data_IF_390907031969
#
_entry.id   IF_390907031969
#
_cell.length_a   1.000
_cell.length_b   1.000
_cell.length_c   1.000
_cell.angle_alpha   90.00
_cell.angle_beta   90.00
_cell.angle_gamma   90.00
#
_symmetry.space_group_name_H-M   'P 1'
#
loop_
_entity.id
_entity.type
_entity.pdbx_description
1 polymer ?
#
# COMPACT_ATOMS: atom_id res chain seq x y z
N UNK A 1 15.10 0.89 16.00
CA UNK A 1 15.07 2.05 14.75
C UNK A 1 13.41 1.95 14.91
N UNK A 2 13.02 3.20 14.60
CA UNK A 2 11.28 3.40 14.17
C UNK A 2 11.47 2.84 12.57
N UNK A 3 10.37 2.64 12.52
CA UNK A 3 9.87 1.95 10.76
C UNK A 3 8.76 2.31 10.45
N UNK A 4 8.23 2.82 9.05
CA UNK A 4 6.86 2.81 8.43
C UNK A 4 5.93 0.88 8.35
N UNK A 5 5.61 0.53 8.91
CA UNK A 5 4.97 -0.59 8.94
C UNK A 5 3.39 -0.77 8.20
N UNK A 6 3.77 -1.54 6.93
CA UNK A 6 2.32 -2.00 6.00
C UNK A 6 1.80 -2.86 5.61
N UNK A 7 0.35 -3.10 6.76
CA UNK A 7 -0.43 -4.29 6.90
C UNK A 7 -1.63 -4.32 5.68
N UNK A 8 -0.98 -5.50 4.65
CA UNK A 8 -1.61 -5.70 3.51
C UNK A 8 -2.34 -6.66 3.31
N UNK A 9 -3.96 -6.19 3.20
CA UNK A 9 -4.24 -7.46 2.74
C UNK A 9 -4.17 -8.41 1.45
N UNK A 10 -3.61 -9.57 0.95
CA UNK A 10 -3.11 -10.26 0.09
C UNK A 10 -4.12 -11.51 0.12
N UNK A 11 -5.18 -11.86 -0.84
CA UNK A 11 -5.57 -13.00 -0.97
C UNK A 11 -4.36 -14.19 -1.76
N UNK A 12 -3.26 -13.37 -2.71
CA UNK A 12 -2.58 -14.64 -3.71
C UNK A 12 -1.61 -15.32 -2.25
N UNK A 13 -0.98 -14.80 -1.12
CA UNK A 13 -0.30 -15.21 -0.20
C UNK A 13 0.64 -16.36 -0.61
N UNK A 14 1.82 -16.29 -1.22
CA UNK A 14 3.29 -16.90 -1.51
C UNK A 14 3.81 -16.16 -0.78
N UNK A 15 4.51 -16.87 0.65
CA UNK A 15 5.84 -15.88 1.28
C UNK A 15 6.62 -15.76 0.23
N UNK A 16 6.91 -14.15 -0.04
CA UNK A 16 7.83 -13.86 -0.92
C UNK A 16 8.72 -12.96 0.03
N UNK A 17 10.27 -12.69 -0.27
CA UNK A 17 10.75 -11.93 0.04
C UNK A 17 10.68 -10.09 0.33
N UNK A 18 10.05 -9.82 -0.98
CA UNK A 18 9.86 -8.57 -2.16
C UNK A 18 7.88 -9.22 -2.11
N UNK A 19 7.53 -7.72 -2.05
CA UNK A 19 5.71 -7.73 -2.27
C UNK A 19 6.00 -6.21 -3.48
N UNK A 20 6.06 -6.61 -4.65
CA UNK A 20 6.31 -5.67 -5.52
C UNK A 20 4.81 -4.22 -5.52
N UNK A 21 3.86 -4.56 -5.74
CA UNK A 21 2.45 -4.01 -4.86
C UNK A 21 3.45 -2.32 -4.19
N UNK A 22 4.20 -3.08 -3.39
CA UNK A 22 4.26 -2.32 -1.92
C UNK A 22 5.64 -1.07 -2.71
N UNK A 23 6.64 -1.96 -3.25
CA UNK A 23 7.42 -1.44 -3.81
C UNK A 23 7.09 -0.38 -5.22
N UNK A 24 6.58 -0.44 -5.79
CA UNK A 24 5.46 0.58 -6.59
C UNK A 24 5.05 1.38 -6.28
N UNK A 25 4.12 1.19 -5.37
CA UNK A 25 3.88 2.63 -3.97
C UNK A 25 4.85 3.64 -3.68
N UNK A 26 6.27 2.84 -3.42
CA UNK A 26 7.27 3.64 -3.07
C UNK A 26 7.95 4.13 -4.04
N UNK A 27 8.13 3.73 -5.02
CA UNK A 27 8.81 4.44 -6.23
C UNK A 27 7.56 5.60 -6.80
N UNK A 28 6.44 5.86 -6.73
CA UNK A 28 5.51 7.09 -6.34
C UNK A 28 5.97 7.91 -5.47
N UNK A 29 5.25 7.60 -4.10
CA UNK A 29 5.84 8.42 -3.28
C UNK A 29 7.30 8.70 -2.82
N UNK A 30 8.52 7.96 -3.82
CA UNK A 30 9.94 8.81 -4.24
C UNK A 30 9.81 10.09 -5.09
N UNK A 31 8.68 9.66 -6.24
CA UNK A 31 8.80 10.41 -7.63
C UNK A 31 8.22 11.69 -6.77
N UNK A 32 6.92 11.85 -6.24
CA UNK A 32 6.07 12.71 -5.65
C UNK A 32 6.65 13.81 -4.84
N UNK A 33 7.86 12.62 -4.11
CA UNK A 33 8.62 13.82 -2.78
C UNK A 33 9.77 14.55 -3.62
N UNK A 34 10.20 14.09 -4.79
CA UNK A 34 11.22 14.61 -5.94
C UNK A 34 10.44 15.51 -6.19
N UNK A 35 9.05 15.24 -6.62
CA UNK A 35 8.51 16.74 -7.23
C UNK A 35 8.81 17.60 -5.94
N UNK A 36 8.51 18.04 -4.64
CA UNK A 36 7.90 18.64 -4.21
C UNK A 36 9.26 19.69 -3.59
N UNK A 37 10.43 19.30 -3.89
CA UNK A 37 12.11 19.44 -3.41
C UNK A 37 12.64 19.86 -4.25
N UNK A 38 13.25 20.66 -4.58
CA UNK A 38 14.22 21.72 -5.43
C UNK A 38 15.50 20.95 -5.86
N UNK A 39 16.17 19.80 -4.64
CA UNK A 39 16.90 19.02 -4.90
C UNK A 39 16.92 18.02 -3.89
N UNK A 40 16.50 16.75 -4.70
CA UNK A 40 16.56 15.38 -3.84
C UNK A 40 17.62 14.85 -3.49
N UNK A 41 18.02 15.23 -2.68
CA UNK A 41 19.26 14.23 -1.83
C UNK A 41 19.31 12.92 -1.78
N UNK A 42 19.74 11.73 -1.94
CA UNK A 42 20.08 10.59 -1.70
C UNK A 42 20.46 10.17 -0.25
N UNK A 43 20.81 11.15 0.32
CA UNK A 43 20.98 11.58 1.63
C UNK A 43 20.42 11.96 2.80
N UNK A 44 18.99 12.43 2.06
CA UNK A 44 18.02 13.46 2.92
C UNK A 44 17.34 12.05 4.11
N UNK A 45 17.11 12.89 4.93
CA UNK A 45 15.84 12.08 5.64
C UNK A 45 14.82 11.41 5.66
N UNK A 46 14.50 11.94 4.46
CA UNK A 46 13.39 11.26 3.51
C UNK A 46 13.52 9.91 2.64
N UNK A 47 14.35 9.69 2.24
CA UNK A 47 14.67 8.76 1.66
C UNK A 47 15.09 7.51 2.51
N UNK A 48 15.95 8.04 3.64
CA UNK A 48 16.19 6.53 4.30
C UNK A 48 15.10 6.40 5.30
N UNK A 49 13.90 7.44 5.30
CA UNK A 49 12.56 6.78 5.74
C UNK A 49 11.87 5.93 5.20
N UNK A 50 11.77 6.22 3.49
CA UNK A 50 11.58 5.46 2.45
C UNK A 50 12.17 3.92 2.54
N UNK A 51 13.19 3.84 2.86
CA UNK A 51 13.86 2.77 3.14
C UNK A 51 13.64 1.43 3.95
N UNK A 52 13.31 2.58 5.40
CA UNK A 52 12.87 2.12 6.57
C UNK A 52 10.47 2.02 6.42
N UNK A 53 10.63 1.41 5.14
CA UNK A 53 9.16 1.29 5.07
C UNK A 53 9.04 0.00 4.74
N UNK A 54 8.44 -0.68 5.70
CA UNK A 54 7.76 -2.27 5.19
C UNK A 54 6.73 -2.75 5.12
N UNK A 55 6.30 -3.52 3.64
CA UNK A 55 4.97 -4.03 3.76
C UNK A 55 5.20 -5.55 4.80
N UNK A 56 4.07 -6.14 4.84
CA UNK A 56 3.51 -7.08 6.01
C UNK A 56 2.52 -7.38 5.58
N UNK A 57 2.10 -7.94 4.14
CA UNK A 57 1.41 -8.37 3.71
C UNK A 57 0.42 -9.57 4.26
N UNK A 58 -0.58 -9.94 4.12
CA UNK A 58 -1.79 -10.77 5.05
C UNK A 58 -2.94 -11.57 4.27
N UNK A 59 -2.61 -12.97 4.73
CA UNK A 59 -3.58 -14.23 3.64
C UNK A 59 -4.82 -13.47 3.85
N UNK A 60 -5.56 -12.62 3.46
CA UNK A 60 -6.97 -12.31 3.49
C UNK A 60 -7.52 -11.42 4.69
N UNK A 61 -8.29 -10.74 4.84
CA UNK A 61 -8.89 -9.97 6.06
C UNK A 61 -9.00 -10.26 7.35
N UNK A 62 -9.56 -11.55 7.73
CA UNK A 62 -9.50 -12.38 8.92
C UNK A 62 -8.15 -12.61 9.45
N UNK A 63 -7.25 -12.64 8.74
CA UNK A 63 -5.44 -12.59 9.35
C UNK A 63 -5.00 -10.77 9.12
N UNK A 64 -5.68 -10.06 8.64
CA UNK A 64 -5.25 -8.76 8.83
C UNK A 64 -5.81 -7.89 9.98
N UNK A 65 -7.21 -8.58 10.49
CA UNK A 65 -7.68 -8.30 11.50
C UNK A 65 -7.05 -8.85 12.86
N UNK A 66 -7.32 -9.79 12.33
CA UNK A 66 -6.04 -10.14 14.08
C UNK A 66 -4.88 -9.71 14.04
N UNK A 67 -4.36 -9.44 13.18
CA UNK A 67 -3.15 -8.92 13.39
C UNK A 67 -3.01 -7.85 13.88
N UNK A 68 -4.67 -6.86 13.85
CA UNK A 68 -4.71 -5.47 14.49
C UNK A 68 -5.41 -5.57 15.83
N UNK A 69 -5.63 -6.83 16.28
CA UNK A 69 -6.35 -7.16 17.60
C UNK A 69 -5.03 -7.36 18.32
N UNK A 70 -4.17 -8.16 18.12
CA UNK A 70 -3.40 -9.46 18.43
C UNK A 70 -1.96 -8.57 18.73
N UNK A 71 -1.35 -8.52 17.68
CA UNK A 71 -0.14 -8.17 17.08
C UNK A 71 0.40 -6.39 16.88
N UNK A 72 -0.64 -5.86 17.03
CA UNK A 72 -0.52 -4.47 17.03
C UNK A 72 0.39 -3.62 18.05
N UNK A 73 0.08 -4.32 19.28
CA UNK A 73 1.22 -3.74 20.43
C UNK A 73 2.71 -3.41 20.27
N UNK A 74 2.94 -4.76 19.33
CA UNK A 74 4.28 -5.24 18.82
C UNK A 74 5.01 -4.41 17.95
N UNK A 75 4.01 -4.34 16.81
CA UNK A 75 3.98 -3.49 15.08
C UNK A 75 4.04 -1.96 15.87
N UNK A 76 3.66 -1.31 16.65
CA UNK A 76 3.71 0.31 17.40
C UNK A 76 5.12 0.47 17.54
N UNK A 77 5.73 -0.42 18.50
CA UNK A 77 6.33 -0.69 19.27
C UNK A 77 7.90 -0.33 18.26
N UNK A 78 7.83 -1.31 17.26
CA UNK A 78 8.69 -0.89 15.73
C UNK A 78 7.79 0.51 14.97
N UNK A 79 7.48 0.98 15.07
CA UNK A 79 6.84 1.53 13.93
C UNK A 79 5.79 2.67 14.27
N UNK A 80 5.37 3.61 12.77
CA UNK A 80 4.00 4.05 12.57
C UNK A 80 3.10 2.88 11.13
N UNK A 81 2.14 2.71 12.11
CA UNK A 81 1.54 1.40 11.02
C UNK A 81 0.07 2.01 10.34
N UNK A 82 0.24 1.32 8.89
CA UNK A 82 0.00 1.49 8.09
C UNK A 82 -1.33 0.38 8.16
N UNK A 83 -2.67 0.77 7.41
CA UNK A 83 -3.49 -0.39 7.14
C UNK A 83 -3.97 -0.19 5.59
N UNK A 84 -4.15 -1.36 5.11
CA UNK A 84 -4.26 -1.36 3.44
C UNK A 84 -5.60 -2.52 3.24
N UNK A 85 -6.39 -2.69 3.05
CA UNK A 85 -7.51 -3.42 2.96
C UNK A 85 -8.01 -3.73 1.25
N UNK A 86 -8.48 -4.25 0.85
CA UNK A 86 -9.40 -4.03 -0.39
C UNK A 86 -11.33 -4.42 0.04
N UNK A 87 -12.04 -3.38 -0.13
CA UNK A 87 -13.49 -3.17 0.34
C UNK A 87 -14.00 -4.02 0.09
N UNK A 88 -14.25 -4.81 -0.76
CA UNK A 88 -14.87 -5.89 -1.63
C UNK A 88 -15.68 -6.80 -0.70
N UNK A 89 -14.66 -7.25 0.84
CA UNK A 89 -15.70 -7.99 1.66
C UNK A 89 -15.00 -7.90 2.98
N UNK A 90 -14.88 -6.48 3.49
CA UNK A 90 -14.55 -5.89 5.02
C UNK A 90 -15.56 -5.49 5.33
N UNK A 91 -16.60 -5.05 5.03
CA UNK A 91 -18.00 -4.87 5.76
C UNK A 91 -19.22 -5.73 6.33
N UNK A 92 -19.18 -6.93 5.30
CA UNK A 92 -19.16 -8.33 5.99
C UNK A 92 -18.64 -8.98 6.78
N UNK A 93 -17.19 -8.76 7.05
CA UNK A 93 -16.23 -9.26 8.00
C UNK A 93 -16.46 -8.58 8.93
N UNK A 94 -17.03 -7.20 9.05
CA UNK A 94 -17.01 -6.44 10.25
C UNK A 94 -18.73 -6.44 10.83
N UNK A 95 -19.13 -7.26 10.01
CA UNK A 95 -20.83 -7.02 10.45
C UNK A 95 -21.49 -6.51 9.95
N UNK A 96 -20.97 -5.35 9.33
CA UNK A 96 -21.39 -3.65 9.11
C UNK A 96 -22.62 -4.41 7.50
N UNK A 97 -23.79 -3.14 7.61
CA UNK A 97 -24.46 -3.13 6.54
C UNK A 97 -24.03 -2.52 4.75
N UNK A 98 -24.07 -3.44 3.68
CA UNK A 98 -23.59 -3.11 2.80
C UNK A 98 -23.36 -1.82 2.60
N UNK A 99 -24.56 -0.52 3.01
CA UNK A 99 -24.40 0.78 2.60
C UNK A 99 -23.63 1.45 3.69
N UNK A 100 -23.18 1.14 4.87
CA UNK A 100 -22.15 1.62 5.33
C UNK A 100 -21.52 2.53 4.58
N UNK A 101 -21.07 4.16 4.66
CA UNK A 101 -20.21 4.40 4.77
C UNK A 101 -18.69 4.35 5.14
N UNK A 102 -17.52 4.35 4.44
CA UNK A 102 -15.86 4.32 4.02
C UNK A 102 -15.92 4.57 5.31
N UNK A 103 -16.53 5.66 6.09
CA UNK A 103 -16.27 6.52 7.85
C UNK A 103 -16.73 5.65 8.23
N UNK A 104 -17.34 4.83 8.53
CA UNK A 104 -17.85 3.45 9.55
C UNK A 104 -17.07 2.30 9.19
N UNK A 105 -17.03 2.03 7.96
CA UNK A 105 -15.77 0.66 8.53
C UNK A 105 -15.02 1.25 8.83
N UNK A 106 -14.05 2.53 8.21
CA UNK A 106 -12.80 3.05 9.05
C UNK A 106 -12.31 2.53 10.52
N UNK A 107 -13.85 3.59 11.14
CA UNK A 107 -13.83 3.80 12.48
C UNK A 107 -13.79 2.37 12.83
N UNK A 108 -14.41 1.68 12.40
CA UNK A 108 -14.93 0.05 13.17
C UNK A 108 -13.32 -0.80 12.66
N UNK A 109 -12.60 -0.60 12.15
CA UNK A 109 -11.08 -1.06 11.67
C UNK A 109 -9.70 -0.14 12.84
N UNK A 110 -10.29 1.00 13.15
CA UNK A 110 -9.46 1.95 14.07
C UNK A 110 -9.72 1.37 15.59
N UNK A 111 -11.07 1.46 15.61
CA UNK A 111 -11.88 0.59 17.32
C UNK A 111 -11.27 -1.08 17.42
N UNK A 112 -11.27 -1.56 16.46
CA UNK A 112 -10.14 -2.98 16.48
C UNK A 112 -8.74 -3.25 16.76
N UNK A 113 -8.14 -1.95 16.43
CA UNK A 113 -7.00 -1.80 16.44
C UNK A 113 -6.73 -1.05 17.44
N UNK A 114 -7.83 -0.67 18.64
CA UNK A 114 -7.70 0.31 19.76
C UNK A 114 -6.87 1.87 19.49
N UNK A 115 -7.33 2.27 18.03
CA UNK A 115 -6.34 3.69 17.63
C UNK A 115 -5.29 3.45 17.49
N UNK A 116 -4.31 2.29 17.32
CA UNK A 116 -3.35 2.70 17.03
C UNK A 116 -2.51 2.22 15.51
N UNK A 117 -3.84 2.32 14.58
CA UNK A 117 -3.04 2.54 13.22
C UNK A 117 -2.65 4.35 13.09
N UNK A 118 -1.87 4.57 12.33
CA UNK A 118 -2.19 5.71 11.51
C UNK A 118 -3.00 6.06 10.52
N UNK A 119 -3.01 5.07 9.84
CA UNK A 119 -4.29 5.52 8.85
C UNK A 119 -4.66 4.00 8.43
N UNK A 120 -6.42 4.08 7.91
CA UNK A 120 -6.78 2.68 7.23
C UNK A 120 -7.31 3.06 5.47
N UNK A 121 -6.35 1.94 5.05
CA UNK A 121 -6.46 2.95 3.05
C UNK A 121 -7.49 1.50 2.79
N UNK A 122 -9.16 1.77 2.89
CA UNK A 122 -9.59 0.85 2.03
C UNK A 122 -9.40 1.29 0.53
N UNK A 123 -9.23 -0.14 -0.43
CA UNK A 123 -9.26 0.38 -1.64
C UNK A 123 -10.28 -0.77 -2.43
N UNK A 124 -11.30 0.77 -2.90
CA UNK A 124 -12.65 0.62 -4.16
C UNK A 124 -12.30 -1.02 -4.75
N UNK A 125 -10.70 -0.39 -5.61
CA UNK A 125 -10.16 -1.81 -6.38
C UNK A 125 -9.43 -2.83 -5.64
N UNK A 126 -9.37 -4.00 -5.87
CA UNK A 126 -8.60 -4.72 -5.41
C UNK A 126 -7.12 -4.75 -5.98
N UNK A 127 -6.02 -5.57 -5.60
CA UNK A 127 -4.67 -5.27 -6.37
C UNK A 127 -4.63 -6.30 -7.46
N UNK A 128 -5.75 -6.91 -7.81
CA UNK A 128 -6.06 -7.33 -9.59
C UNK A 128 -6.53 -6.54 -10.22
N UNK A 129 -7.45 -5.72 -9.97
CA UNK A 129 -8.07 -4.58 -10.45
C UNK A 129 -6.41 -3.07 -11.37
N UNK A 130 -5.91 -3.26 -10.10
CA UNK A 130 -4.67 -2.28 -10.23
C UNK A 130 -3.28 -3.51 -10.96
N UNK A 131 -3.37 -4.50 -11.29
CA UNK A 131 -2.65 -5.45 -11.80
C UNK A 131 -2.88 -4.94 -13.47
N UNK A 132 -4.40 -5.05 -14.01
CA UNK A 132 -5.14 -4.70 -14.86
C UNK A 132 -5.14 -3.49 -15.62
N UNK A 133 -4.73 -2.57 -14.96
CA UNK A 133 -4.76 -1.23 -15.16
C UNK A 133 -3.12 -0.88 -15.74
N UNK A 134 -2.02 -1.26 -15.22
CA UNK A 134 -1.06 -2.08 -15.25
C UNK A 134 -1.03 -2.02 -16.64
N UNK A 135 -1.50 -3.98 -16.70
CA UNK A 135 -1.40 -3.86 -18.22
C UNK A 135 -1.61 -3.80 -19.24
N UNK A 136 -2.31 -3.02 -19.18
CA UNK A 136 -3.00 -1.91 -20.14
C UNK A 136 -2.28 -0.97 -20.55
N UNK A 137 -2.05 -0.10 -19.30
CA UNK A 137 -0.98 1.12 -19.91
C UNK A 137 0.30 0.92 -20.22
N UNK A 138 1.05 -0.27 -19.82
CA UNK A 138 2.20 -0.67 -20.60
C UNK A 138 2.08 -1.45 -21.56
N UNK A 139 1.07 -1.89 -22.37
CA UNK A 139 0.79 -2.76 -23.23
C UNK A 139 1.70 -4.50 -22.97
N UNK A 140 0.92 -4.62 -22.12
CA UNK A 140 2.04 -5.76 -21.71
C UNK A 140 1.11 -7.03 -22.27
N UNK A 141 0.16 -7.36 -22.42
CA UNK A 141 -0.60 -8.83 -23.15
C UNK A 141 0.17 -9.32 -23.74
N UNK A 142 1.02 -8.97 -24.76
CA UNK A 142 1.53 -9.75 -26.03
C UNK A 142 2.83 -10.50 -25.17
N UNK A 143 3.47 -9.58 -23.97
CA UNK A 143 4.61 -10.08 -23.09
C UNK A 143 4.22 -11.25 -22.28
N UNK A 144 2.87 -10.82 -22.06
CA UNK A 144 2.28 -11.85 -20.62
C UNK A 144 2.13 -13.44 -21.31
N UNK A 145 1.40 -12.78 -22.64
CA UNK A 145 1.20 -14.57 -23.22
C UNK A 145 2.34 -15.89 -23.25
N UNK A 146 3.19 -15.35 -22.89
CA UNK A 146 4.44 -16.14 -22.64
C UNK A 146 4.90 -16.64 -21.01
N UNK A 147 4.41 -15.58 -20.53
CA UNK A 147 5.22 -15.85 -18.84
C UNK A 147 3.46 -15.68 -18.12
N UNK A 148 2.97 -17.16 -17.93
CA UNK A 148 1.72 -16.70 -16.98
C UNK A 148 1.30 -15.35 -16.17
N UNK A 149 0.28 -14.89 -16.87
CA UNK A 149 -0.43 -14.00 -16.49
C UNK A 149 -0.15 -14.04 -14.83
N UNK A 150 -0.37 -15.06 -14.67
CA UNK A 150 -0.16 -15.36 -12.87
C UNK A 150 0.92 -13.90 -12.18
N UNK A 151 1.97 -14.05 -12.64
CA UNK A 151 2.86 -13.74 -12.16
C UNK A 151 3.01 -12.21 -11.98
N UNK A 152 1.71 -11.33 -10.76
CA UNK A 152 1.58 -9.75 -10.26
C UNK A 152 2.78 -9.35 -10.08
N UNK A 153 3.91 -10.01 -9.35
CA UNK A 153 5.18 -9.20 -9.25
C UNK A 153 5.92 -9.01 -10.79
N UNK A 154 5.96 -9.59 -11.67
CA UNK A 154 6.44 -9.68 -12.92
C UNK A 154 5.79 -8.00 -13.56
N UNK A 155 4.31 -7.84 -13.15
CA UNK A 155 3.75 -6.95 -13.73
C UNK A 155 3.97 -5.05 -13.04
N UNK A 156 4.07 -5.42 -11.62
CA UNK A 156 4.83 -4.27 -11.13
C UNK A 156 6.10 -4.12 -10.97
N UNK A 157 6.92 -4.78 -11.55
CA UNK A 157 8.14 -4.60 -11.41
C UNK A 157 8.29 -4.04 -13.06
N UNK A 158 7.85 -4.11 -13.72
CA UNK A 158 7.48 -3.54 -15.27
C UNK A 158 6.76 -1.84 -15.33
N UNK A 159 5.91 -1.71 -14.01
CA UNK A 159 5.39 -0.54 -14.26
C UNK A 159 6.22 0.43 -13.25
N UNK A 160 7.54 -0.65 -11.87
CA UNK A 160 8.09 0.29 -11.21
C UNK A 160 9.20 1.52 -12.66
N UNK A 161 9.53 0.29 -13.37
CA UNK A 161 10.52 0.75 -14.61
C UNK A 161 10.07 1.78 -15.60
N UNK A 162 8.25 2.10 -15.76
CA UNK A 162 7.88 2.29 -16.29
C UNK A 162 7.82 3.76 -16.71
N UNK A 163 7.89 4.75 -17.76
CA UNK A 163 8.05 6.10 -17.83
C UNK A 163 7.46 6.93 -16.42
N UNK A 164 6.91 7.90 -16.33
CA UNK A 164 7.06 9.19 -15.53
C UNK A 164 4.56 9.47 -16.41
N UNK A 165 5.22 9.08 -17.03
CA UNK A 165 3.84 9.61 -18.26
C UNK A 165 2.63 8.32 -17.52
N UNK A 166 3.44 6.93 -17.86
CA UNK A 166 3.19 6.22 -18.16
C UNK A 166 2.53 5.67 -16.56
N UNK A 167 3.17 6.09 -15.43
CA UNK A 167 2.52 5.82 -14.65
C UNK A 167 1.63 7.10 -13.79
N UNK A 168 1.86 7.77 -14.29
CA UNK A 168 0.77 9.24 -14.02
C UNK A 168 -0.47 8.47 -14.94
N UNK A 169 -0.67 8.07 -16.29
CA UNK A 169 -1.75 7.44 -16.84
C UNK A 169 -2.31 6.30 -15.58
N UNK A 170 -1.35 5.29 -14.91
CA UNK A 170 -1.83 4.36 -14.31
C UNK A 170 -2.76 4.81 -12.91
N UNK A 171 -2.18 6.20 -12.24
CA UNK A 171 -2.65 6.67 -11.27
C UNK A 171 -4.11 6.96 -11.75
N UNK A 172 -4.61 8.04 -13.21
CA UNK A 172 -5.45 8.30 -13.03
C UNK A 172 -6.62 7.20 -13.64
N UNK A 173 -6.09 5.96 -14.06
CA UNK A 173 -7.02 4.96 -14.33
C UNK A 173 -7.14 4.18 -12.80
N UNK A 174 -6.65 4.49 -11.94
CA UNK A 174 -6.71 3.80 -10.32
C UNK A 174 -6.48 4.92 -9.34
N UNK A 175 -7.38 5.58 -9.08
CA UNK A 175 -7.50 6.54 -8.32
C UNK A 175 -7.15 6.28 -6.21
N UNK A 176 -7.61 5.06 -6.21
CA UNK A 176 -7.02 4.22 -5.06
C UNK A 176 -5.39 4.64 -5.01
N UNK A 177 -4.84 4.50 -5.87
CA UNK A 177 -3.46 4.34 -5.91
C UNK A 177 -3.30 6.15 -5.42
N UNK A 178 -3.56 6.82 -5.67
CA UNK A 178 -3.56 8.43 -5.16
C UNK A 178 -3.51 8.34 -4.02
N UNK A 179 -4.55 7.91 -3.46
CA UNK A 179 -4.86 7.76 -1.63
C UNK A 179 -3.51 7.55 -0.94
N UNK A 180 -3.64 5.55 -1.81
CA UNK A 180 -2.24 5.29 -1.06
C UNK A 180 -0.97 5.91 -0.87
N UNK A 181 -0.93 6.49 -2.02
CA UNK A 181 0.71 7.52 -2.11
C UNK A 181 0.46 8.20 -1.16
N UNK A 182 -0.65 9.13 -1.00
CA UNK A 182 -0.72 10.03 0.02
C UNK A 182 -0.33 9.59 1.48
N UNK A 183 -1.02 8.40 1.85
CA UNK A 183 -1.31 7.74 3.37
C UNK A 183 0.23 7.09 3.65
N UNK A 184 0.76 6.97 2.59
CA UNK A 184 2.01 6.68 2.66
C UNK A 184 3.10 7.85 3.08
N UNK A 185 3.36 9.03 2.37
CA UNK A 185 3.76 10.10 2.26
C UNK A 185 3.53 10.97 3.86
N UNK A 186 2.50 10.74 4.21
CA UNK A 186 1.88 11.04 5.34
C UNK A 186 2.21 10.39 6.63
N UNK A 187 2.59 8.97 6.54
CA UNK A 187 3.17 8.37 7.71
C UNK A 187 4.76 8.82 7.64
N UNK A 188 5.32 8.19 6.03
CA UNK A 188 6.69 8.86 6.32
C UNK A 188 6.86 10.50 7.05
N UNK A 189 6.23 11.32 6.72
CA UNK A 189 6.61 12.59 6.74
C UNK A 189 6.84 12.71 8.47
N UNK A 190 5.61 12.06 9.21
CA UNK A 190 5.10 11.83 11.02
C UNK A 190 6.98 11.17 11.13
N UNK A 191 7.01 9.87 10.36
CA UNK A 191 8.38 9.40 10.74
C UNK A 191 9.86 10.18 10.85
N UNK A 192 9.85 11.23 10.35
CA UNK A 192 11.01 12.04 9.47
C UNK A 192 10.03 13.20 11.09
N UNK A 193 9.45 13.34 11.46
CA UNK A 193 9.46 14.68 12.08
C UNK A 193 10.12 14.15 13.76
N UNK A 194 9.93 12.61 14.15
CA UNK A 194 9.94 11.84 15.05
C UNK A 194 11.90 11.46 15.05
N UNK A 195 12.69 11.92 14.58
CA UNK A 195 13.77 11.54 14.41
C UNK A 195 14.52 12.50 14.38
N UNK A 196 14.19 14.18 13.83
CA UNK A 196 14.43 15.50 14.22
C UNK A 196 14.24 16.19 15.55
#
# INVERSE_FOLDING_TARGET
MKEVIVLFEDARHEITKMFMPHDFVLKLVREDYQDRMDEFDETSSYYEMIKRTTAVPKKGVDKLLNSLDQDLHLLRKRGIVLCVIDEDQIRSKLGLDDRSCRKVVTNRIQEIASGGVHDVVLLDGNLEQLQSVVVEVLNLEASLRKKSTTNRDVVFQEAIRASRDQKTEIRNRYPDLQRLVSSYMSAIDMLVETVD
#
